data_IF_668517725041
#
_entry.id   IF_668517725041
#
_cell.length_a   1.000
_cell.length_b   1.000
_cell.length_c   1.000
_cell.angle_alpha   90.00
_cell.angle_beta   90.00
_cell.angle_gamma   90.00
#
_symmetry.space_group_name_H-M   'P 1'
#
loop_
_entity.id
_entity.type
_entity.pdbx_description
1 polymer ?
#
# COMPACT_ATOMS: atom_id res chain seq x y z
N UNK A 1 11.75 6.90 17.08
CA UNK A 1 10.91 6.31 16.13
C UNK A 1 10.54 7.74 15.70
N UNK A 2 10.39 7.80 14.35
CA UNK A 2 9.94 9.06 13.55
C UNK A 2 8.53 8.83 13.12
N UNK A 3 8.02 7.76 13.50
CA UNK A 3 6.95 7.26 12.69
C UNK A 3 5.33 7.71 13.97
N UNK A 4 4.59 8.03 12.81
CA UNK A 4 3.74 8.63 13.76
C UNK A 4 2.93 7.23 14.62
N UNK A 5 2.23 7.77 15.75
CA UNK A 5 1.29 6.23 16.22
C UNK A 5 0.12 6.25 15.60
N UNK A 6 0.14 4.53 15.48
CA UNK A 6 -0.98 3.95 15.02
C UNK A 6 -1.27 2.90 16.00
N UNK A 7 -2.90 2.75 15.58
CA UNK A 7 -3.09 0.97 15.47
C UNK A 7 -2.29 0.00 15.12
N UNK A 8 -1.91 -1.06 16.03
CA UNK A 8 -1.40 -2.34 15.64
C UNK A 8 0.16 -2.27 14.99
N UNK A 9 0.59 -3.20 14.45
CA UNK A 9 2.02 -3.52 14.08
C UNK A 9 2.41 -2.80 12.99
N UNK A 10 3.85 -2.73 12.35
CA UNK A 10 4.18 -2.22 11.75
C UNK A 10 4.15 -2.91 10.30
N UNK A 11 3.08 -2.06 9.19
CA UNK A 11 2.79 -2.93 7.84
C UNK A 11 3.26 -1.65 6.60
N UNK A 12 4.47 -2.48 6.08
CA UNK A 12 5.02 -1.20 5.40
C UNK A 12 4.54 -1.98 4.05
N UNK A 13 4.77 -0.81 2.97
CA UNK A 13 3.90 -1.55 1.65
C UNK A 13 4.25 -2.44 1.23
N UNK A 14 5.42 -3.29 1.16
CA UNK A 14 6.34 -4.75 0.79
C UNK A 14 5.02 -5.82 1.46
N UNK A 15 4.50 -5.46 2.55
CA UNK A 15 3.37 -6.64 2.92
C UNK A 15 2.16 -6.37 2.30
N UNK A 16 2.20 -5.39 2.43
CA UNK A 16 0.49 -5.00 1.29
C UNK A 16 0.41 -5.32 0.02
N UNK A 17 1.71 -5.28 -1.01
CA UNK A 17 1.69 -5.43 -1.94
C UNK A 17 2.04 -7.33 -2.27
N UNK A 18 2.56 -7.89 -0.87
CA UNK A 18 2.84 -9.52 -0.92
C UNK A 18 1.56 -9.93 -0.47
N UNK A 19 0.45 -9.37 -0.15
CA UNK A 19 -0.74 -10.25 0.09
C UNK A 19 -1.50 -10.91 -0.93
N UNK A 20 -2.21 -11.80 -1.18
CA UNK A 20 -2.94 -12.89 -1.74
C UNK A 20 -4.17 -12.96 -1.36
N UNK A 21 -5.06 -12.34 -2.17
CA UNK A 21 -6.50 -12.39 -1.55
C UNK A 21 -6.94 -13.58 -1.56
N UNK A 22 -6.53 -14.52 -2.52
CA UNK A 22 -7.38 -16.12 -2.60
C UNK A 22 -6.24 -16.73 -1.51
N UNK A 23 -6.73 -17.42 -0.53
CA UNK A 23 -6.15 -18.02 0.31
C UNK A 23 -5.50 -19.31 -0.05
N UNK A 24 -4.36 -19.77 -0.76
CA UNK A 24 -3.73 -20.52 -1.24
C UNK A 24 -4.51 -22.21 -0.92
N UNK A 25 -4.85 -21.95 0.05
CA UNK A 25 -6.01 -23.60 0.73
C UNK A 25 -7.44 -23.27 0.17
N UNK A 26 -7.79 -22.47 -0.47
CA UNK A 26 -9.34 -22.42 -0.32
C UNK A 26 -9.04 -22.76 -2.09
N UNK A 27 -9.90 -24.25 -2.09
CA UNK A 27 -10.09 -24.81 -4.02
C UNK A 27 -10.67 -23.81 -4.68
N UNK A 28 -10.58 -24.31 -6.15
CA UNK A 28 -10.50 -23.38 -7.27
C UNK A 28 -12.10 -23.00 -7.59
N UNK A 29 -12.52 -24.09 -6.93
CA UNK A 29 -14.51 -24.13 -6.96
C UNK A 29 -14.59 -22.74 -6.48
N UNK A 30 -13.78 -22.35 -5.35
CA UNK A 30 -14.57 -21.72 -4.32
C UNK A 30 -14.18 -20.05 -4.35
N UNK A 31 -13.05 -19.77 -5.35
CA UNK A 31 -12.62 -19.21 -5.65
C UNK A 31 -13.29 -17.45 -6.23
N UNK A 32 -14.15 -18.09 -6.72
CA UNK A 32 -15.55 -16.81 -7.32
C UNK A 32 -16.47 -16.46 -6.20
N UNK A 33 -16.05 -16.93 -5.11
CA UNK A 33 -16.55 -16.02 -4.03
C UNK A 33 -15.71 -15.09 -3.48
N UNK A 34 -14.60 -15.09 -3.83
CA UNK A 34 -13.67 -14.13 -2.98
C UNK A 34 -13.78 -12.69 -4.10
N UNK A 35 -14.50 -11.32 -3.70
CA UNK A 35 -15.09 -10.39 -4.89
C UNK A 35 -14.27 -9.48 -4.59
N UNK A 36 -12.89 -9.53 -4.00
CA UNK A 36 -12.08 -8.54 -3.59
C UNK A 36 -11.34 -8.25 -2.70
N UNK A 37 -10.51 -7.59 -1.92
CA UNK A 37 -10.28 -7.24 -0.69
C UNK A 37 -10.65 -5.70 0.07
N UNK A 38 -10.47 -5.71 1.20
CA UNK A 38 -10.40 -4.02 1.83
C UNK A 38 -9.38 -3.84 2.30
N UNK A 39 -8.78 -2.65 3.05
CA UNK A 39 -8.17 -1.91 3.85
C UNK A 39 -9.24 -0.62 5.12
N UNK A 40 -8.53 -0.82 5.74
CA UNK A 40 -9.31 -0.19 6.57
C UNK A 40 -8.28 0.68 7.53
N UNK A 41 -8.79 1.88 7.54
CA UNK A 41 -7.90 3.22 8.23
C UNK A 41 -8.09 3.28 9.23
N UNK A 42 -7.67 2.92 10.55
CA UNK A 42 -8.27 3.21 12.18
C UNK A 42 -7.97 4.15 12.38
N UNK A 43 -8.28 5.16 13.20
CA UNK A 43 -8.55 7.07 13.49
C UNK A 43 -8.14 6.83 14.56
N UNK A 44 -8.20 6.03 15.85
CA UNK A 44 -7.89 6.68 17.00
C UNK A 44 -6.50 7.41 17.00
N UNK A 45 -5.62 7.65 16.23
CA UNK A 45 -4.41 8.13 16.41
C UNK A 45 -4.12 8.99 15.16
N UNK A 46 -5.09 9.24 14.51
CA UNK A 46 -5.16 10.08 13.19
C UNK A 46 -5.37 11.54 13.72
N UNK A 47 -4.89 12.56 13.32
CA UNK A 47 -5.31 14.02 14.16
C UNK A 47 -5.30 14.75 13.01
N UNK A 48 -5.10 14.79 11.98
CA UNK A 48 -5.17 14.99 10.92
C UNK A 48 -5.90 14.42 8.95
N UNK A 49 -5.98 14.93 8.32
CA UNK A 49 -6.18 14.57 7.32
C UNK A 49 -4.86 14.36 6.13
N UNK A 50 -3.82 14.93 6.68
CA UNK A 50 -2.49 15.11 6.03
C UNK A 50 -1.93 13.56 6.34
N UNK A 51 -2.11 13.24 7.47
CA UNK A 51 -1.95 11.73 8.25
C UNK A 51 -2.62 10.76 7.72
N UNK A 52 -3.88 11.07 7.42
CA UNK A 52 -4.71 10.11 6.56
C UNK A 52 -3.72 9.79 5.54
N UNK A 53 -3.37 10.39 4.99
CA UNK A 53 -3.00 10.19 3.25
C UNK A 53 -1.69 9.79 3.36
N UNK A 54 -0.45 10.23 4.55
CA UNK A 54 0.53 9.49 4.72
C UNK A 54 0.39 8.04 5.28
N UNK A 55 -0.63 7.61 6.31
CA UNK A 55 -0.80 6.57 6.59
C UNK A 55 -1.27 5.47 5.46
N UNK A 56 -2.37 6.06 4.07
CA UNK A 56 -2.67 5.42 3.66
C UNK A 56 -2.34 5.15 1.98
N UNK A 57 -1.57 6.43 1.93
CA UNK A 57 -0.35 5.99 0.36
C UNK A 57 0.95 5.15 1.08
N UNK A 58 1.56 4.70 0.02
CA UNK A 58 1.58 4.37 -0.70
C UNK A 58 0.76 2.88 -1.15
N UNK A 59 0.36 2.53 0.31
CA UNK A 59 -0.75 1.28 0.34
C UNK A 59 -1.76 0.88 -0.43
N UNK A 60 -2.17 2.05 -0.28
CA UNK A 60 -3.67 2.06 -1.44
C UNK A 60 -3.32 1.40 -3.13
N UNK A 61 -2.05 2.34 -3.48
CA UNK A 61 -1.44 1.96 -4.88
C UNK A 61 -1.31 0.38 -5.15
N UNK A 62 -0.42 0.04 -3.76
CA UNK A 62 0.04 -1.60 -3.86
C UNK A 62 -1.43 -2.16 -3.63
N UNK A 63 -2.50 -2.15 -3.11
CA UNK A 63 -3.61 -2.90 -2.83
C UNK A 63 -4.23 -2.99 -4.38
N UNK A 64 -4.45 -1.47 -4.38
CA UNK A 64 -5.35 -1.55 -6.29
C UNK A 64 -4.44 -2.46 -7.14
N UNK A 65 -2.80 -2.71 -7.20
CA UNK A 65 -2.78 -3.22 -8.53
C UNK A 65 -2.64 -5.12 -7.91
N UNK A 66 -2.47 -5.35 -6.60
CA UNK A 66 -2.94 -6.76 -6.06
C UNK A 66 -4.13 -6.99 -6.17
N UNK A 67 -4.84 -6.30 -6.50
CA UNK A 67 -6.60 -7.12 -7.09
C UNK A 67 -6.90 -6.80 -7.93
N UNK A 68 -5.74 -5.81 -8.80
CA UNK A 68 -6.11 -5.70 -10.70
C UNK A 68 -5.77 -6.75 -11.22
N UNK A 69 -4.11 -6.87 -10.98
CA UNK A 69 -3.39 -7.56 -11.57
C UNK A 69 -3.67 -9.01 -11.43
N UNK A 70 -3.02 -9.87 -12.41
CA UNK A 70 -2.70 -11.12 -12.58
C UNK A 70 -1.11 -11.48 -11.49
N UNK A 71 -1.48 -12.25 -10.57
CA UNK A 71 -0.57 -12.70 -9.14
C UNK A 71 0.44 -12.92 -9.70
N UNK A 72 0.55 -13.82 -10.98
CA UNK A 72 2.24 -14.29 -11.89
C UNK A 72 2.45 -13.39 -12.39
N UNK A 73 1.86 -11.95 -12.44
CA UNK A 73 2.55 -10.74 -13.23
C UNK A 73 3.40 -9.45 -12.40
N UNK A 74 3.20 -9.97 -10.80
CA UNK A 74 3.53 -9.05 -10.17
C UNK A 74 4.97 -9.30 -9.25
N UNK A 75 5.57 -7.67 -9.63
CA UNK A 75 7.07 -7.99 -9.52
C UNK A 75 6.88 -6.03 -8.82
N UNK A 76 7.66 -6.34 -7.34
CA UNK A 76 7.44 -4.99 -6.66
C UNK A 76 8.25 -4.56 -6.94
N UNK A 77 10.09 -4.43 -7.43
CA UNK A 77 10.84 -3.90 -8.40
C UNK A 77 10.17 -2.80 -9.14
N UNK A 78 9.21 -3.10 -10.01
CA UNK A 78 8.51 -3.01 -11.06
C UNK A 78 7.35 -1.99 -10.68
N UNK A 79 6.58 -2.37 -9.64
CA UNK A 79 5.40 -1.56 -9.06
C UNK A 79 6.34 0.11 -8.28
N UNK A 80 7.17 -0.12 -8.16
CA UNK A 80 8.10 0.93 -7.12
C UNK A 80 8.15 2.17 -8.85
N UNK A 81 8.53 1.47 -9.90
CA UNK A 81 9.07 2.43 -10.87
C UNK A 81 7.53 3.09 -11.41
N UNK A 82 6.71 2.35 -11.44
CA UNK A 82 5.47 2.57 -11.92
C UNK A 82 4.48 4.12 -10.33
N UNK A 83 5.05 3.65 -8.88
CA UNK A 83 4.61 4.19 -8.12
C UNK A 83 4.97 5.74 -8.38
N UNK A 84 6.62 5.75 -8.97
CA UNK A 84 7.61 7.10 -8.97
C UNK A 84 6.59 7.87 -10.10
N UNK A 85 6.23 7.18 -11.49
CA UNK A 85 5.45 8.14 -12.41
C UNK A 85 4.01 8.92 -11.96
N UNK A 86 3.69 8.10 -11.02
CA UNK A 86 1.93 8.22 -10.55
C UNK A 86 2.45 9.54 -8.94
N UNK A 87 3.56 9.37 -8.38
CA UNK A 87 3.97 10.49 -7.66
C UNK A 87 3.69 11.41 -8.37
N UNK A 88 4.30 11.87 -9.30
CA UNK A 88 4.19 13.46 -10.53
C UNK A 88 2.60 13.53 -10.64
N UNK A 89 1.73 12.93 -11.20
CA UNK A 89 0.61 13.09 -11.07
C UNK A 89 -0.19 13.38 -9.83
N UNK A 90 0.38 12.75 -8.90
CA UNK A 90 -0.56 13.10 -7.57
C UNK A 90 -0.19 14.96 -6.93
N UNK A 91 1.10 14.70 -6.92
CA UNK A 91 1.89 16.19 -6.77
C UNK A 91 1.14 17.58 -7.38
N UNK A 92 0.67 17.27 -9.37
CA UNK A 92 0.41 18.26 -9.90
C UNK A 92 -1.24 18.23 -8.98
N UNK A 93 -2.22 17.53 -8.78
CA UNK A 93 -3.07 17.72 -8.28
C UNK A 93 -3.16 17.90 -6.34
N UNK A 94 -1.95 18.11 -6.46
CA UNK A 94 -1.76 18.53 -5.08
C UNK A 94 -2.15 17.37 -3.97
N UNK A 95 -2.13 16.56 -4.48
CA UNK A 95 -2.61 15.07 -3.73
C UNK A 95 -1.42 14.42 -2.60
N UNK A 96 -1.25 14.21 -1.62
CA UNK A 96 -0.44 13.84 -0.64
C UNK A 96 0.94 14.55 -0.71
N UNK A 97 0.93 16.04 -1.18
CA UNK A 97 1.94 16.22 -1.09
C UNK A 97 3.44 16.01 -0.50
N UNK A 98 2.92 15.95 0.87
CA UNK A 98 4.04 15.95 2.20
C UNK A 98 4.47 14.01 2.24
N UNK A 99 3.50 13.23 1.27
CA UNK A 99 3.48 11.91 1.51
C UNK A 99 5.04 11.38 0.93
N UNK A 100 5.18 11.95 -0.32
CA UNK A 100 6.30 11.41 -1.15
C UNK A 100 7.93 12.56 -1.20
N UNK A 101 8.19 12.58 0.40
CA UNK A 101 9.40 13.62 0.20
C UNK A 101 10.22 12.99 0.06
N UNK A 102 10.45 12.09 0.73
CA UNK A 102 11.68 10.65 0.52
C UNK A 102 11.48 9.15 0.09
N UNK A 103 11.51 8.65 -0.99
CA UNK A 103 11.33 7.38 -1.24
C UNK A 103 11.76 6.15 -0.04
N UNK A 104 12.21 6.70 0.75
CA UNK A 104 13.51 6.04 1.89
C UNK A 104 12.50 5.17 2.85
N UNK A 105 11.52 6.51 3.32
CA UNK A 105 10.85 6.67 4.67
C UNK A 105 9.70 5.32 4.28
N UNK A 106 9.06 4.93 3.14
CA UNK A 106 8.08 3.61 2.67
C UNK A 106 8.43 2.45 2.61
N UNK A 107 9.95 2.60 2.08
CA UNK A 107 10.54 1.62 1.87
C UNK A 107 10.81 0.91 2.62
N UNK A 108 10.88 -0.58 3.51
CA UNK A 108 11.61 -0.86 4.34
C UNK A 108 13.07 -1.01 3.74
N UNK A 109 14.10 -0.04 4.23
CA UNK A 109 15.64 0.04 4.05
C UNK A 109 15.76 -1.50 4.29
N UNK A 110 16.06 -2.48 3.74
CA UNK A 110 16.55 -3.48 3.87
C UNK A 110 18.05 -3.25 3.60
N UNK A 111 18.76 -2.96 4.69
CA UNK A 111 20.26 -2.93 5.18
C UNK A 111 20.05 -2.14 6.80
N UNK A 112 20.05 -2.18 7.41
CA UNK A 112 20.90 -1.87 8.50
C UNK A 112 21.30 -3.25 9.41
#
# INVERSE_FOLDING_TARGET
>A
STEPHAIGGYNPVENVYAYEPIPAALPDSLHKYILGAQANVWTEYILSPEQVEYMVMPRIPALSEVLWSDPKQKDFNFFKVRLRAHRAIWKNINYAPHVFGEPATYFRNGNK
#
